data_IF_858666507479
#
_entry.id   IF_858666507479
#
_cell.length_a   1.000
_cell.length_b   1.000
_cell.length_c   1.000
_cell.angle_alpha   90.00
_cell.angle_beta   90.00
_cell.angle_gamma   90.00
#
_symmetry.space_group_name_H-M   'P 1'
#
loop_
_entity.id
_entity.type
_entity.pdbx_description
1 polymer ?
#
# COMPACT_ATOMS: atom_id res chain seq x y z
N UNK A 1 -24.63 -6.03 13.54
CA UNK A 1 -25.59 -6.08 14.98
C UNK A 1 -25.13 -6.94 15.99
N UNK A 2 -25.90 -8.48 15.32
CA UNK A 2 -25.97 -9.69 16.28
C UNK A 2 -24.42 -10.15 16.61
N UNK A 3 -23.49 -10.30 16.12
CA UNK A 3 -21.78 -10.10 16.03
C UNK A 3 -21.10 -9.23 16.96
N UNK A 4 -21.87 -7.82 16.97
CA UNK A 4 -21.35 -6.82 18.32
C UNK A 4 -21.67 -7.48 19.40
N UNK A 5 -23.18 -7.91 19.25
CA UNK A 5 -23.61 -8.45 20.87
C UNK A 5 -22.38 -9.43 22.04
N UNK A 6 -22.00 -9.83 20.70
CA UNK A 6 -20.66 -10.94 21.31
C UNK A 6 -19.83 -11.00 21.21
N UNK A 7 -19.21 -9.53 20.72
CA UNK A 7 -18.02 -8.92 21.30
C UNK A 7 -17.70 -8.56 22.77
N UNK A 8 -16.78 -8.83 23.30
CA UNK A 8 -16.70 -8.10 24.73
C UNK A 8 -14.85 -8.29 24.95
N UNK A 9 -14.40 -7.60 23.82
CA UNK A 9 -13.18 -6.29 23.91
C UNK A 9 -13.50 -5.73 24.63
N UNK A 10 -12.10 -5.29 25.71
CA UNK A 10 -11.73 -4.09 25.76
C UNK A 10 -10.57 -3.40 25.63
N UNK A 11 -10.63 -2.18 25.33
CA UNK A 11 -9.03 -1.36 25.13
C UNK A 11 -8.20 -2.09 26.21
N UNK A 12 -8.32 -1.85 27.42
CA UNK A 12 -7.66 -2.27 28.57
C UNK A 12 -6.97 -3.76 28.46
N UNK A 13 -7.79 -4.89 27.61
CA UNK A 13 -7.01 -5.92 27.67
C UNK A 13 -6.17 -5.75 26.45
N UNK A 14 -5.73 -4.76 25.93
CA UNK A 14 -4.96 -4.78 24.30
C UNK A 14 -3.96 -4.07 25.35
N UNK A 15 -4.12 -2.83 26.16
CA UNK A 15 -3.68 -2.00 27.27
C UNK A 15 -2.49 -3.28 27.85
N UNK A 16 -2.97 -3.96 29.03
CA UNK A 16 -2.50 -5.09 29.62
C UNK A 16 -1.94 -5.85 28.72
N UNK A 17 -2.13 -6.48 27.92
CA UNK A 17 -0.81 -7.66 27.10
C UNK A 17 -0.17 -6.65 26.83
N UNK A 18 0.47 -5.55 26.04
CA UNK A 18 1.36 -4.80 25.67
C UNK A 18 2.04 -4.50 27.20
N UNK A 19 1.78 -4.01 28.02
CA UNK A 19 2.27 -3.63 29.43
C UNK A 19 2.86 -5.32 30.03
N UNK A 20 2.45 -6.29 29.70
CA UNK A 20 3.09 -7.78 29.95
C UNK A 20 3.97 -8.05 29.54
N UNK A 21 4.02 -7.77 27.93
CA UNK A 21 4.88 -7.85 26.95
C UNK A 21 6.32 -6.80 26.98
N UNK A 22 6.09 -5.72 27.85
CA UNK A 22 6.97 -4.74 28.32
C UNK A 22 7.90 -5.05 29.49
N UNK A 23 7.48 -5.59 30.69
CA UNK A 23 7.99 -6.44 31.08
C UNK A 23 8.25 -7.81 31.39
N UNK A 24 7.98 -8.97 30.48
CA UNK A 24 8.54 -9.80 29.75
C UNK A 24 9.81 -9.39 29.28
N UNK A 25 10.04 -8.51 28.08
CA UNK A 25 11.30 -7.81 27.55
C UNK A 25 12.27 -7.45 28.38
N UNK A 26 11.42 -6.75 29.77
CA UNK A 26 12.27 -6.20 31.06
C UNK A 26 13.50 -7.18 31.52
N UNK A 27 12.62 -8.51 31.95
CA UNK A 27 13.40 -9.31 32.37
C UNK A 27 14.77 -10.17 31.83
N UNK A 28 13.93 -10.31 30.34
CA UNK A 28 15.17 -10.57 29.48
C UNK A 28 16.34 -9.77 29.38
N UNK A 29 15.96 -8.28 29.51
CA UNK A 29 16.88 -7.45 29.68
C UNK A 29 17.70 -7.29 31.49
N UNK A 30 17.56 -7.32 31.75
CA UNK A 30 17.64 -7.53 33.01
C UNK A 30 18.64 -9.30 33.19
N UNK A 31 18.86 -10.12 32.32
CA UNK A 31 18.69 -11.53 32.75
C UNK A 31 20.12 -11.69 31.46
N UNK A 32 20.16 -10.07 30.70
CA UNK A 32 21.55 -9.86 29.96
C UNK A 32 22.12 -9.01 30.26
N UNK A 33 21.81 -8.86 31.26
CA UNK A 33 22.69 -6.83 31.88
C UNK A 33 22.89 -6.10 30.54
N UNK A 34 21.60 -5.94 30.18
CA UNK A 34 21.30 -4.64 29.40
C UNK A 34 20.39 -3.69 29.97
N UNK A 35 20.49 -2.01 29.74
CA UNK A 35 19.36 -1.55 30.55
C UNK A 35 18.18 -0.94 29.65
N UNK A 36 18.72 -0.62 28.57
CA UNK A 36 18.25 0.13 27.42
C UNK A 36 17.65 -0.91 25.84
N UNK A 37 16.72 -0.71 25.31
CA UNK A 37 16.61 -1.24 23.73
C UNK A 37 17.73 -0.98 22.87
N UNK A 38 18.00 0.15 22.91
CA UNK A 38 19.10 0.53 22.48
C UNK A 38 20.50 -0.17 22.53
N UNK A 39 20.96 -0.61 23.66
CA UNK A 39 21.87 -1.06 24.18
C UNK A 39 21.37 -2.82 23.56
N UNK A 40 20.75 -3.09 23.62
CA UNK A 40 20.63 -4.80 23.12
C UNK A 40 20.08 -4.63 21.87
N UNK A 41 19.95 -3.64 20.92
CA UNK A 41 19.70 -3.48 18.96
C UNK A 41 20.93 -4.15 18.86
N UNK A 42 21.19 -5.28 17.87
CA UNK A 42 22.65 -5.59 17.07
C UNK A 42 23.40 -6.41 17.98
N UNK A 43 22.88 -6.72 19.18
CA UNK A 43 24.15 -7.29 20.28
C UNK A 43 23.78 -8.99 19.88
N UNK A 44 24.41 -9.50 18.61
CA UNK A 44 24.36 -10.84 17.95
C UNK A 44 25.50 -11.63 18.90
N UNK A 45 26.20 -11.20 19.73
CA UNK A 45 26.94 -11.45 20.36
C UNK A 45 26.60 -11.69 21.77
N UNK A 46 25.55 -11.86 22.36
CA UNK A 46 24.57 -12.27 23.11
C UNK A 46 23.95 -13.76 22.33
N UNK A 47 24.13 -13.99 21.26
CA UNK A 47 22.90 -15.41 20.61
C UNK A 47 24.42 -16.38 20.46
N UNK A 48 24.01 -17.32 20.62
CA UNK A 48 24.39 -18.46 20.62
C UNK A 48 23.24 -19.62 19.57
N UNK A 49 24.17 -20.07 18.25
CA UNK A 49 24.03 -21.13 17.55
C UNK A 49 23.47 -22.39 18.75
N UNK A 50 22.06 -22.82 18.75
CA UNK A 50 21.55 -23.97 19.31
C UNK A 50 22.09 -25.44 18.27
N UNK A 51 23.27 -26.05 19.22
CA UNK A 51 23.45 -27.75 18.69
C UNK A 51 21.83 -28.07 18.11
N UNK A 52 22.49 -28.61 17.05
CA UNK A 52 21.04 -29.62 16.10
C UNK A 52 22.01 -31.03 16.04
N UNK A 53 21.32 -32.05 15.98
CA UNK A 53 21.99 -33.33 15.39
C UNK A 53 22.48 -33.31 14.12
N UNK A 54 23.43 -33.91 14.12
CA UNK A 54 24.20 -34.31 12.57
C UNK A 54 23.65 -34.77 11.80
N UNK A 55 23.86 -34.19 10.15
CA UNK A 55 22.74 -34.71 9.45
C UNK A 55 21.04 -34.14 9.34
N UNK A 56 20.59 -33.53 10.60
CA UNK A 56 19.64 -32.94 10.39
C UNK A 56 19.54 -31.64 9.56
N UNK A 57 18.49 -31.57 8.40
CA UNK A 57 18.21 -29.85 8.26
C UNK A 57 18.60 -29.15 9.17
N UNK A 58 18.47 -28.73 10.19
CA UNK A 58 18.74 -27.81 11.30
C UNK A 58 20.29 -27.68 11.54
N UNK A 59 21.09 -28.66 11.52
CA UNK A 59 22.75 -29.01 11.82
C UNK A 59 23.18 -28.50 10.52
N UNK A 60 22.75 -28.58 9.11
CA UNK A 60 23.41 -28.15 8.07
C UNK A 60 23.24 -26.33 7.65
N UNK A 61 22.49 -25.64 8.80
CA UNK A 61 21.99 -24.33 8.47
C UNK A 61 23.35 -23.36 9.25
N UNK A 62 23.86 -23.00 8.27
CA UNK A 62 25.27 -21.80 8.45
C UNK A 62 24.19 -20.23 8.69
N UNK A 63 24.20 -19.97 9.80
CA UNK A 63 23.56 -18.63 10.72
C UNK A 63 24.74 -17.49 10.47
N UNK A 64 26.13 -17.93 10.34
CA UNK A 64 27.14 -16.56 10.19
C UNK A 64 26.98 -15.74 9.99
N UNK A 65 26.53 -15.38 8.90
CA UNK A 65 25.83 -14.31 8.22
C UNK A 65 25.10 -13.24 9.24
N UNK A 66 23.95 -14.37 9.58
CA UNK A 66 23.23 -13.63 10.16
C UNK A 66 23.11 -13.11 11.81
N UNK A 67 24.74 -13.85 12.62
CA UNK A 67 24.52 -13.16 13.06
C UNK A 67 26.25 -12.55 13.35
N UNK A 68 26.73 -12.35 12.65
CA UNK A 68 27.73 -11.35 12.29
C UNK A 68 27.06 -9.81 12.57
N UNK A 69 27.97 -9.30 13.55
CA UNK A 69 27.34 -7.73 13.97
C UNK A 69 28.03 -6.72 13.05
N UNK A 70 27.26 -5.93 12.34
CA UNK A 70 27.55 -5.12 11.51
C UNK A 70 27.73 -3.63 12.16
N UNK A 71 27.43 -3.47 13.35
CA UNK A 71 27.77 -2.65 14.41
C UNK A 71 28.82 -2.50 14.86
N UNK A 72 29.79 -3.44 14.84
CA UNK A 72 30.98 -3.36 15.31
C UNK A 72 31.83 -2.07 15.51
N UNK A 73 32.10 -1.63 14.31
CA UNK A 73 32.60 -0.46 13.59
C UNK A 73 31.92 1.04 13.72
N UNK A 74 30.40 0.79 14.52
CA UNK A 74 29.65 1.91 14.53
C UNK A 74 28.44 1.98 15.29
N UNK A 75 29.09 1.97 17.03
CA UNK A 75 28.25 2.14 17.68
C UNK A 75 27.30 2.93 18.28
N UNK A 76 27.43 4.01 17.35
CA UNK A 76 26.02 4.88 17.41
C UNK A 76 25.21 4.74 16.40
N UNK A 77 24.61 3.52 16.26
CA UNK A 77 23.54 3.30 15.81
C UNK A 77 22.08 3.67 16.69
N UNK A 78 21.56 4.09 16.56
CA UNK A 78 20.21 3.84 17.52
C UNK A 78 19.30 4.56 17.38
N UNK A 79 17.97 4.33 17.59
CA UNK A 79 16.86 5.38 17.49
C UNK A 79 16.94 6.81 17.66
N UNK A 80 16.77 7.72 16.67
CA UNK A 80 16.71 8.96 17.12
C UNK A 80 15.87 9.56 16.17
N UNK A 81 14.63 10.22 17.26
CA UNK A 81 13.37 10.91 16.76
C UNK A 81 13.73 12.40 15.73
N UNK A 82 14.87 12.52 16.07
CA UNK A 82 14.90 13.72 14.98
C UNK A 82 15.34 13.30 13.68
N UNK A 83 15.78 11.85 13.85
CA UNK A 83 15.89 11.39 12.52
C UNK A 83 14.65 11.15 11.30
N UNK A 84 14.09 11.89 11.02
CA UNK A 84 12.86 12.05 9.74
C UNK A 84 13.43 11.17 8.61
N UNK A 85 12.90 10.41 8.07
CA UNK A 85 12.98 9.99 6.72
C UNK A 85 12.33 10.56 5.96
N UNK A 86 13.16 10.98 4.70
CA UNK A 86 13.04 11.90 3.83
C UNK A 86 12.28 10.96 2.48
N UNK A 87 10.66 10.85 2.50
CA UNK A 87 10.32 10.12 1.16
C UNK A 87 10.69 10.57 -0.15
N UNK A 88 11.11 11.44 0.12
CA UNK A 88 11.15 12.43 -1.32
C UNK A 88 10.29 12.71 -1.91
N UNK A 89 9.16 13.30 -1.72
CA UNK A 89 7.36 13.03 -2.03
C UNK A 89 7.64 13.73 -3.04
N UNK A 90 8.84 15.29 -3.06
CA UNK A 90 8.45 16.45 -3.61
C UNK A 90 9.05 15.45 -5.26
N UNK A 91 9.39 14.39 -5.80
CA UNK A 91 10.16 13.70 -6.75
C UNK A 91 9.04 13.21 -7.37
N UNK A 92 7.75 12.60 -6.82
CA UNK A 92 6.44 12.27 -7.21
C UNK A 92 6.12 12.60 -8.69
N UNK A 93 5.36 11.82 -9.45
CA UNK A 93 4.66 12.98 -10.90
C UNK A 93 3.23 13.93 -9.70
N UNK A 94 2.92 13.07 -9.07
CA UNK A 94 2.05 13.90 -8.22
C UNK A 94 2.36 14.94 -7.98
N UNK A 95 3.68 15.69 -7.62
CA UNK A 95 3.74 17.14 -7.00
C UNK A 95 4.80 17.42 -8.12
N UNK A 96 5.35 16.98 -9.02
CA UNK A 96 5.88 17.47 -9.88
C UNK A 96 5.31 18.24 -11.24
N UNK A 97 4.05 17.31 -11.65
CA UNK A 97 3.21 17.49 -12.74
C UNK A 97 1.73 18.05 -12.37
N UNK A 98 0.92 17.08 -11.38
CA UNK A 98 -0.43 17.02 -11.26
C UNK A 98 -0.70 18.22 -10.68
N UNK A 99 -0.22 18.61 -9.26
CA UNK A 99 -0.39 19.84 -8.47
C UNK A 99 0.15 21.05 -9.00
N UNK A 100 0.91 20.80 -10.01
CA UNK A 100 1.03 22.25 -10.77
C UNK A 100 0.33 22.29 -11.74
N UNK A 101 -0.25 21.36 -12.89
CA UNK A 101 -1.04 21.06 -13.64
C UNK A 101 -2.48 21.39 -13.57
N UNK A 102 -3.10 20.96 -11.89
CA UNK A 102 -4.08 21.47 -11.48
C UNK A 102 -4.65 22.76 -10.90
N UNK A 103 -3.16 23.46 -10.66
CA UNK A 103 -3.18 24.39 -9.67
C UNK A 103 -4.38 25.12 -9.47
N UNK A 104 -5.07 25.56 -11.29
CA UNK A 104 -6.04 26.56 -11.11
C UNK A 104 -7.21 26.07 -10.55
N UNK A 105 -7.49 24.36 -10.90
CA UNK A 105 -8.91 24.34 -10.43
C UNK A 105 -8.89 24.00 -8.78
N UNK A 106 -7.35 23.92 -8.13
CA UNK A 106 -7.33 23.85 -6.79
C UNK A 106 -7.81 25.00 -5.82
N UNK A 107 -7.04 26.11 -6.91
CA UNK A 107 -7.38 27.49 -6.41
C UNK A 107 -8.80 27.89 -6.63
N UNK A 108 -10.08 27.35 -7.22
CA UNK A 108 -11.39 27.67 -7.43
C UNK A 108 -11.95 27.09 -6.20
N UNK A 109 -12.78 27.22 -5.97
CA UNK A 109 -14.72 26.99 -5.17
C UNK A 109 -15.33 25.65 -5.73
N UNK A 110 -15.15 25.81 -6.74
CA UNK A 110 -15.89 24.98 -7.79
C UNK A 110 -15.20 25.00 -9.38
N UNK A 111 -14.28 24.00 -8.98
CA UNK A 111 -13.53 23.31 -10.23
C UNK A 111 -14.32 23.00 -11.30
N UNK A 112 -13.49 23.43 -12.49
CA UNK A 112 -14.69 22.80 -13.81
C UNK A 112 -13.15 21.42 -14.22
N UNK A 113 -14.42 20.42 -14.92
CA UNK A 113 -13.53 19.18 -15.43
C UNK A 113 -12.14 20.18 -15.95
N UNK A 114 -11.32 19.41 -16.27
CA UNK A 114 -9.59 19.44 -16.58
C UNK A 114 -8.78 17.98 -16.61
N UNK A 115 -8.54 18.05 -17.68
CA UNK A 115 -7.85 16.52 -17.88
C UNK A 115 -6.12 17.10 -18.16
N UNK A 116 -5.62 16.01 -17.62
CA UNK A 116 -3.78 16.18 -17.94
C UNK A 116 -3.61 14.90 -18.48
N UNK A 117 -2.95 14.59 -19.66
CA UNK A 117 -2.23 13.14 -20.06
C UNK A 117 -0.72 13.63 -19.85
N UNK A 118 -0.56 12.55 -19.50
CA UNK A 118 1.34 11.83 -19.16
C UNK A 118 1.54 10.28 -19.28
N UNK A 119 3.12 10.54 -19.12
CA UNK A 119 3.35 9.04 -18.95
C UNK A 119 3.97 8.49 -17.75
N UNK A 120 3.41 7.52 -17.24
CA UNK A 120 3.65 6.77 -16.02
C UNK A 120 4.61 5.34 -16.32
N UNK A 121 5.94 5.20 -15.22
CA UNK A 121 6.36 3.96 -15.41
C UNK A 121 6.02 2.99 -14.03
N UNK A 122 6.36 1.99 -13.99
CA UNK A 122 6.42 0.75 -12.97
C UNK A 122 6.94 1.46 -11.56
N UNK A 123 7.80 2.26 -11.47
CA UNK A 123 8.52 3.21 -10.49
C UNK A 123 7.54 4.18 -9.84
N UNK A 124 7.09 4.29 -10.93
CA UNK A 124 6.04 5.34 -10.17
C UNK A 124 4.57 5.17 -8.95
N UNK A 125 5.37 4.57 -7.78
CA UNK A 125 4.72 3.74 -6.61
C UNK A 125 3.61 4.76 -5.88
N UNK A 126 2.19 4.16 -6.44
CA UNK A 126 1.57 5.30 -5.39
C UNK A 126 0.80 6.62 -6.52
N UNK A 127 0.97 6.44 -7.33
CA UNK A 127 0.56 7.36 -8.67
C UNK A 127 -0.65 7.60 -7.79
N UNK A 128 -1.52 9.34 -8.18
CA UNK A 128 -2.67 9.39 -7.71
C UNK A 128 -3.14 10.10 -6.48
N UNK A 129 -1.92 9.21 -5.44
CA UNK A 129 -2.29 9.03 -4.03
C UNK A 129 -2.46 10.63 -3.40
N UNK A 130 -1.41 10.90 -3.71
CA UNK A 130 -1.06 12.64 -2.86
C UNK A 130 -1.93 13.62 -4.01
N UNK A 131 -2.33 13.27 -5.14
CA UNK A 131 -3.17 14.59 -5.83
C UNK A 131 -4.88 14.00 -4.97
N UNK A 132 -4.89 12.73 -4.92
CA UNK A 132 -6.34 12.29 -4.20
C UNK A 132 -6.34 12.73 -2.92
N UNK A 133 -5.26 12.79 -1.87
CA UNK A 133 -5.67 13.45 -0.66
C UNK A 133 -5.68 14.77 -0.59
N UNK A 134 -5.20 15.64 -1.45
CA UNK A 134 -5.50 16.96 -1.80
C UNK A 134 -6.38 17.99 -2.33
N UNK A 135 -7.21 16.54 -3.16
CA UNK A 135 -8.83 16.68 -3.18
C UNK A 135 -9.77 16.66 -2.37
N UNK A 136 -9.57 15.24 -1.46
CA UNK A 136 -10.04 15.41 -0.22
C UNK A 136 -9.97 16.44 0.79
N UNK A 137 -8.87 17.15 0.77
CA UNK A 137 -8.75 18.21 2.05
C UNK A 137 -9.14 19.24 1.67
N UNK A 138 -9.40 19.72 0.52
CA UNK A 138 -9.67 20.81 -0.08
C UNK A 138 -11.24 20.81 -0.26
N UNK A 139 -11.81 19.70 -0.44
CA UNK A 139 -13.35 19.37 -1.43
C UNK A 139 -14.14 18.56 -0.62
N UNK A 140 -13.29 17.39 0.45
CA UNK A 140 -14.25 16.39 0.55
C UNK A 140 -14.26 15.26 -0.35
N UNK A 141 -15.96 15.43 -0.29
CA UNK A 141 -16.22 13.65 -1.25
C UNK A 141 -17.28 14.42 -2.22
N UNK A 142 -17.38 15.40 -2.05
CA UNK A 142 -18.52 16.38 -3.00
C UNK A 142 -18.37 16.55 -4.36
N UNK A 143 -16.91 16.34 -4.96
CA UNK A 143 -17.39 16.95 -6.59
C UNK A 143 -17.72 15.78 -7.47
N UNK A 144 -18.05 16.48 -8.99
CA UNK A 144 -18.84 15.39 -9.42
C UNK A 144 -17.93 14.62 -10.36
N UNK A 145 -17.85 13.29 -10.73
CA UNK A 145 -17.08 12.49 -11.37
C UNK A 145 -16.36 13.03 -12.51
N UNK A 146 -14.83 12.75 -12.93
CA UNK A 146 -14.29 13.44 -14.31
C UNK A 146 -13.71 14.90 -14.23
N UNK A 147 -14.23 15.47 -12.46
CA UNK A 147 -13.27 16.89 -11.88
C UNK A 147 -12.22 17.20 -12.75
N UNK A 148 -11.33 16.27 -12.16
CA UNK A 148 -9.96 15.53 -12.21
C UNK A 148 -9.77 14.47 -13.31
N UNK A 149 -9.58 14.71 -14.37
CA UNK A 149 -9.57 13.79 -15.13
C UNK A 149 -7.63 13.26 -15.35
N UNK A 150 -6.86 12.14 -15.46
CA UNK A 150 -5.78 11.95 -15.41
C UNK A 150 -5.34 10.82 -16.79
N UNK A 151 -4.68 11.08 -17.48
CA UNK A 151 -4.80 10.07 -18.92
C UNK A 151 -3.40 10.09 -18.62
N UNK A 152 -3.23 8.38 -18.55
CA UNK A 152 -1.41 8.51 -18.13
C UNK A 152 -1.39 6.81 -19.47
N UNK A 153 -0.41 7.14 -20.34
CA UNK A 153 0.10 5.85 -20.78
C UNK A 153 1.46 5.33 -19.71
N UNK A 154 1.48 3.66 -20.38
CA UNK A 154 2.79 3.08 -19.96
C UNK A 154 2.21 2.19 -18.67
N UNK A 155 2.94 2.08 -17.65
CA UNK A 155 3.01 1.16 -16.73
C UNK A 155 2.42 1.65 -15.32
N UNK A 156 1.43 1.27 -14.92
CA UNK A 156 1.25 1.22 -13.21
C UNK A 156 1.77 0.94 -12.18
N UNK A 157 2.75 1.69 -11.64
CA UNK A 157 3.64 1.30 -10.87
C UNK A 157 2.59 0.66 -9.28
N UNK A 158 3.07 -0.09 -8.64
CA UNK A 158 2.66 -0.64 -6.99
C UNK A 158 1.61 0.13 -6.48
N UNK A 159 0.72 0.14 -6.21
CA UNK A 159 -0.39 0.69 -5.58
C UNK A 159 -1.05 2.06 -6.72
N UNK A 160 -1.02 2.04 -8.00
CA UNK A 160 -1.42 2.93 -8.69
C UNK A 160 -2.95 3.04 -8.04
N UNK A 161 -3.04 4.51 -8.27
CA UNK A 161 -4.76 4.99 -7.95
C UNK A 161 -5.14 4.25 -6.58
N UNK A 162 -4.19 4.16 -5.59
CA UNK A 162 -4.92 3.78 -4.12
C UNK A 162 -5.34 5.00 -3.29
N UNK A 163 -6.97 4.71 -3.11
CA UNK A 163 -7.27 5.92 -2.01
C UNK A 163 -7.60 7.15 -2.60
N UNK A 164 -7.95 6.76 -4.16
CA UNK A 164 -8.31 8.29 -4.80
C UNK A 164 -10.01 8.31 -4.46
N UNK A 165 -10.56 9.81 -4.40
CA UNK A 165 -11.41 10.11 -4.19
C UNK A 165 -12.81 10.18 -5.31
N UNK A 166 -13.33 10.47 -5.21
CA UNK A 166 -14.98 11.31 -5.59
C UNK A 166 -14.08 12.23 -6.65
N UNK A 167 -14.24 12.43 -7.87
CA UNK A 167 -14.35 13.53 -8.43
C UNK A 167 -12.43 13.25 -9.36
N UNK A 168 -12.07 12.47 -9.16
CA UNK A 168 -10.43 12.10 -9.74
C UNK A 168 -10.98 10.70 -10.18
N UNK A 169 -10.64 10.92 -11.53
CA UNK A 169 -10.71 9.53 -12.88
C UNK A 169 -8.65 9.63 -13.38
N UNK A 170 -8.61 8.36 -12.90
CA UNK A 170 -7.11 7.87 -13.26
C UNK A 170 -7.39 7.25 -14.38
N UNK A 171 -7.51 7.46 -15.83
CA UNK A 171 -7.01 6.51 -17.00
C UNK A 171 -5.76 5.84 -17.45
N UNK A 172 -5.39 4.63 -17.41
CA UNK A 172 -4.51 4.04 -17.73
C UNK A 172 -4.42 3.42 -18.72
N UNK A 173 -4.01 3.26 -19.68
CA UNK A 173 -3.73 3.32 -21.30
C UNK A 173 -2.05 1.87 -20.78
N UNK A 174 -2.17 1.29 -20.82
CA UNK A 174 -1.43 0.22 -20.14
C UNK A 174 -1.94 -0.88 -19.56
N UNK A 175 -1.13 -1.00 -18.28
CA UNK A 175 -1.24 -2.67 -17.57
C UNK A 175 -0.87 -1.65 -15.90
N UNK A 176 -0.55 -2.41 -15.02
CA UNK A 176 -0.26 -1.86 -13.72
C UNK A 176 -0.04 -3.18 -12.65
N UNK A 177 0.68 -2.74 -11.76
CA UNK A 177 1.64 -3.80 -10.46
C UNK A 177 -0.01 -3.90 -9.56
N UNK A 178 0.49 -4.63 -8.85
CA UNK A 178 -0.08 -5.04 -7.72
C UNK A 178 -0.85 -3.70 -6.63
N UNK A 179 -2.20 -4.07 -6.25
CA UNK A 179 -2.65 -2.99 -5.15
C UNK A 179 -3.16 -1.92 -5.99
N UNK A 180 -3.47 -2.00 -7.20
CA UNK A 180 -4.20 -0.85 -7.70
C UNK A 180 -5.62 -0.84 -7.09
N UNK A 181 -5.62 0.62 -7.50
CA UNK A 181 -7.02 0.87 -6.76
C UNK A 181 -7.06 0.71 -5.14
N UNK A 182 -6.01 0.15 -4.54
CA UNK A 182 -6.30 -0.33 -3.18
C UNK A 182 -7.05 0.78 -2.07
N UNK A 183 -7.83 0.63 -1.46
CA UNK A 183 -8.90 1.46 -0.55
C UNK A 183 -9.35 2.42 -1.69
N UNK A 184 -9.38 2.33 -2.87
CA UNK A 184 -10.53 3.25 -3.68
C UNK A 184 -12.02 3.57 -3.07
N UNK A 185 -11.76 4.89 -2.57
CA UNK A 185 -13.01 5.72 -1.92
C UNK A 185 -14.24 6.87 -2.91
N UNK A 186 -13.88 6.16 -4.13
CA UNK A 186 -14.98 7.16 -4.77
C UNK A 186 -14.33 7.46 -5.93
N UNK A 187 -13.58 7.37 -6.55
CA UNK A 187 -12.78 7.78 -7.75
C UNK A 187 -12.97 6.88 -8.52
N UNK A 188 -13.03 7.44 -9.70
CA UNK A 188 -12.61 6.42 -11.18
C UNK A 188 -11.78 5.67 -11.49
N UNK A 189 -11.39 4.54 -12.20
CA UNK A 189 -10.15 4.10 -11.94
C UNK A 189 -10.60 3.09 -13.90
N UNK A 190 -9.97 3.72 -14.91
CA UNK A 190 -10.41 2.96 -16.21
C UNK A 190 -9.13 2.43 -16.92
N UNK A 191 -8.52 1.07 -17.01
CA UNK A 191 -7.23 0.53 -17.37
C UNK A 191 -7.57 -0.24 -18.52
N UNK A 192 -7.04 -0.25 -19.63
CA UNK A 192 -6.87 -1.37 -20.87
C UNK A 192 -5.53 -0.79 -21.31
N UNK A 193 -5.11 -1.84 -22.40
CA UNK A 193 -4.04 -2.10 -22.93
C UNK A 193 -4.29 -1.27 -24.44
N UNK A 194 -2.79 -0.87 -24.97
CA UNK A 194 -3.00 -0.13 -25.95
C UNK A 194 -4.11 -0.63 -27.44
N UNK A 195 -4.90 -0.01 -28.40
CA UNK A 195 -5.75 -0.46 -29.19
C UNK A 195 -4.74 -1.55 -30.25
N UNK A 196 -3.55 -1.33 -30.29
CA UNK A 196 -2.50 -2.23 -30.86
C UNK A 196 -2.02 -3.04 -30.56
N UNK A 197 -2.11 -3.49 -29.09
CA UNK A 197 -1.45 -4.39 -28.74
C UNK A 197 -2.31 -6.08 -29.17
N UNK A 198 -1.33 -7.16 -29.67
CA UNK A 198 -1.64 -8.30 -30.21
C UNK A 198 -2.05 -8.96 -29.58
N UNK A 199 -2.45 -9.29 -28.05
CA UNK A 199 -2.53 -10.19 -27.07
C UNK A 199 -4.72 -10.27 -27.20
N UNK A 200 -5.12 -11.25 -26.90
CA UNK A 200 -6.51 -10.94 -26.36
C UNK A 200 -6.44 -10.51 -25.02
N UNK A 201 -7.41 -9.83 -24.26
CA UNK A 201 -7.42 -8.84 -23.24
C UNK A 201 -7.69 -9.73 -22.32
N UNK A 202 -8.75 -10.40 -22.93
CA UNK A 202 -9.99 -11.60 -22.08
C UNK A 202 -8.84 -12.96 -21.40
N UNK A 203 -7.29 -13.06 -22.31
CA UNK A 203 -7.40 -14.12 -22.01
C UNK A 203 -5.54 -13.60 -20.76
N UNK A 204 -5.43 -12.15 -21.18
CA UNK A 204 -4.12 -11.76 -20.24
C UNK A 204 -3.81 -11.07 -19.06
N UNK A 205 -3.09 -11.07 -17.95
CA UNK A 205 -3.63 -10.31 -16.97
C UNK A 205 -2.98 -8.84 -16.95
N UNK A 206 -3.67 -8.01 -17.47
CA UNK A 206 -3.43 -6.62 -17.19
C UNK A 206 -3.09 -5.45 -16.47
N UNK A 207 -3.84 -6.24 -14.95
CA UNK A 207 -3.27 -6.22 -13.60
C UNK A 207 -3.20 -6.83 -12.85
N UNK A 208 -2.35 -6.88 -11.50
CA UNK A 208 -1.58 -7.56 -10.69
C UNK A 208 -2.43 -7.50 -9.92
N UNK A 209 -2.00 -8.57 -8.82
CA UNK A 209 -2.43 -9.11 -7.34
C UNK A 209 -3.37 -7.87 -6.68
N UNK A 210 -4.69 -8.51 -5.96
CA UNK A 210 -4.90 -7.76 -4.71
C UNK A 210 -5.79 -6.42 -5.08
N UNK A 211 -5.54 -6.05 -6.56
CA UNK A 211 -6.71 -5.03 -7.00
C UNK A 211 -8.04 -4.57 -6.27
N UNK A 212 -8.29 -3.49 -6.04
CA UNK A 212 -9.11 -3.51 -4.89
C UNK A 212 -9.03 -3.41 -3.81
N UNK A 213 -8.31 -4.02 -2.95
CA UNK A 213 -8.23 -4.34 -1.71
C UNK A 213 -8.61 -3.25 -0.42
N UNK A 214 -9.90 -3.53 0.16
CA UNK A 214 -10.50 -2.65 0.65
C UNK A 214 -11.52 -1.47 0.27
N UNK A 215 -11.44 -1.28 -1.15
CA UNK A 215 -12.22 -0.70 -1.79
C UNK A 215 -13.41 -0.06 -0.66
N UNK A 216 -13.55 1.61 -0.60
CA UNK A 216 -15.08 1.44 0.21
C UNK A 216 -16.26 2.31 -1.07
N UNK A 217 -15.68 2.28 -2.62
CA UNK A 217 -16.45 3.14 -2.90
C UNK A 217 -16.03 3.58 -4.14
N UNK A 218 -16.61 3.70 -5.08
CA UNK A 218 -15.68 4.40 -6.58
C UNK A 218 -16.42 3.27 -7.58
N UNK A 219 -15.38 3.51 -8.76
CA UNK A 219 -15.78 2.74 -9.65
C UNK A 219 -14.32 1.88 -10.81
N UNK A 220 -14.50 1.06 -10.59
CA UNK A 220 -13.02 0.51 -11.53
C UNK A 220 -13.83 -0.03 -13.04
N UNK A 221 -13.21 0.05 -14.46
CA UNK A 221 -13.43 -0.63 -15.43
C UNK A 221 -11.70 -1.27 -16.22
N UNK A 222 -11.73 -2.68 -15.98
CA UNK A 222 -10.89 -3.33 -16.54
C UNK A 222 -10.96 -4.01 -17.74
N UNK A 223 -10.12 -3.56 -19.34
CA UNK A 223 -10.32 -4.44 -19.96
C UNK A 223 -9.37 -5.37 -20.17
N UNK A 224 -9.21 -6.41 -19.27
CA UNK A 224 -8.21 -7.24 -19.60
C UNK A 224 -8.43 -8.65 -18.00
N UNK A 225 -7.41 -9.42 -17.36
CA UNK A 225 -7.60 -10.14 -16.61
C UNK A 225 -7.25 -9.41 -15.45
N UNK A 226 -7.62 -9.69 -13.92
CA UNK A 226 -6.89 -9.08 -12.97
C UNK A 226 -6.28 -10.20 -12.11
N UNK A 227 -4.96 -10.44 -11.55
CA UNK A 227 -4.10 -11.14 -11.11
C UNK A 227 -5.24 -11.65 -9.85
N UNK A 228 -4.50 -12.73 -8.65
CA UNK A 228 -4.94 -13.23 -7.45
C UNK A 228 -5.76 -12.29 -6.68
N UNK A 229 -6.62 -12.45 -5.78
CA UNK A 229 -7.09 -11.34 -4.79
C UNK A 229 -7.70 -10.13 -5.10
N UNK A 230 -8.96 -10.34 -6.01
CA UNK A 230 -9.24 -9.18 -6.80
C UNK A 230 -10.81 -8.70 -5.66
N UNK A 231 -10.63 -7.62 -5.27
CA UNK A 231 -12.01 -6.73 -4.79
C UNK A 231 -11.75 -7.52 -3.16
N UNK A 232 -10.72 -8.15 -3.00
CA UNK A 232 -11.00 -8.83 -1.30
C UNK A 232 -10.67 -7.57 -0.34
N UNK A 233 -12.01 -7.96 0.37
CA UNK A 233 -12.35 -6.86 1.46
C UNK A 233 -13.38 -5.43 1.08
N UNK A 234 -13.49 -5.73 -0.39
CA UNK A 234 -14.48 -4.46 -1.13
C UNK A 234 -15.80 -4.42 -0.22
N UNK A 235 -16.14 -3.37 0.22
CA UNK A 235 -17.81 -2.90 0.68
C UNK A 235 -18.17 -1.86 0.39
N UNK A 236 -17.96 -1.47 -1.14
CA UNK A 236 -19.14 -0.27 -1.68
C UNK A 236 -18.43 -0.35 -3.47
N UNK A 237 -17.44 -0.59 -3.54
CA UNK A 237 -16.74 -0.32 -5.23
C UNK A 237 -17.09 -0.89 -6.12
N UNK A 238 -18.38 -0.74 -7.64
CA UNK A 238 -17.99 -1.15 -8.55
C UNK A 238 -16.73 -1.23 -9.37
N UNK A 239 -17.09 -2.77 -9.81
CA UNK A 239 -16.10 -3.10 -10.46
C UNK A 239 -16.46 -4.30 -11.79
N UNK A 240 -15.90 -4.06 -12.95
CA UNK A 240 -15.75 -4.81 -14.30
C UNK A 240 -14.84 -5.31 -14.84
N UNK A 241 -14.39 -6.83 -14.68
CA UNK A 241 -13.47 -7.04 -15.20
C UNK A 241 -13.38 -8.12 -16.03
N UNK A 242 -12.52 -8.80 -16.81
CA UNK A 242 -12.70 -9.92 -17.85
C UNK A 242 -12.78 -10.93 -17.06
N UNK A 243 -11.81 -11.24 -16.40
CA UNK A 243 -11.36 -12.40 -15.18
C UNK A 243 -10.67 -11.87 -14.14
N UNK A 244 -10.61 -12.97 -13.19
CA UNK A 244 -9.64 -12.47 -11.93
C UNK A 244 -9.15 -14.37 -11.96
N UNK A 245 -7.84 -14.43 -10.86
CA UNK A 245 -7.19 -15.36 -10.55
C UNK A 245 -7.57 -15.83 -8.92
N UNK A 246 -7.37 -16.71 -8.50
CA UNK A 246 -7.59 -17.16 -7.21
C UNK A 246 -7.86 -16.62 -5.97
N UNK A 247 -9.24 -16.59 -5.17
CA UNK A 247 -9.50 -15.80 -4.26
C UNK A 247 -9.71 -14.45 -4.56
N UNK A 248 -10.95 -14.73 -5.73
CA UNK A 248 -11.02 -13.27 -6.29
C UNK A 248 -12.72 -12.71 -4.54
N UNK A 249 -12.88 -11.91 -4.46
CA UNK A 249 -13.94 -11.15 -3.50
C UNK A 249 -14.27 -11.46 -2.28
N UNK A 250 -12.95 -12.34 -1.51
CA UNK A 250 -12.93 -12.79 -0.35
C UNK A 250 -13.48 -11.67 0.72
N UNK A 251 -14.15 -11.98 1.79
CA UNK A 251 -14.26 -11.04 2.41
C UNK A 251 -15.10 -9.39 2.13
N UNK A 252 -15.92 -10.03 0.87
CA UNK A 252 -16.14 -8.86 0.02
C UNK A 252 -17.67 -8.58 1.00
N UNK A 253 -18.43 -7.13 1.22
CA UNK A 253 -19.85 -6.75 1.93
C UNK A 253 -20.68 -6.06 1.67
N UNK A 254 -20.30 -5.35 0.38
CA UNK A 254 -21.04 -4.26 -0.69
C UNK A 254 -19.57 -3.82 -1.76
N UNK A 255 -20.98 -3.66 -2.95
CA UNK A 255 -20.35 -3.57 -4.07
C UNK A 255 -20.85 -4.10 -5.18
#
# INVERSE_FOLDING_TARGET
PELRKRFKGKPEYIMNFMRFMAEDLREYMAKLGVRTVDELVGRTDLLKVKAAPAGSRAGEMDLTALLQNPLVENSNVHFNAKDVYNFQLEKTPDMRILMKKFKKSFDSAEPKPSTVTLDVGNTDRAFGTIIGSEITARFGNTLPDDTFHVVCHGYGGQSFGAFIPKGLTLELVGDANDYIGKGLSGGKLVVYPPKDAAFDRSENIVIGNVALYGATGGTAFINGVAGERFCVRNSGATAVVEGVGDHGCEYMTGG
#
